data_IF_912411453830
#
_entry.id   IF_912411453830
#
_cell.length_a   1.000
_cell.length_b   1.000
_cell.length_c   1.000
_cell.angle_alpha   90.00
_cell.angle_beta   90.00
_cell.angle_gamma   90.00
#
_symmetry.space_group_name_H-M   'P 1'
#
loop_
_entity.id
_entity.type
_entity.pdbx_description
1 polymer ?
#
# COMPACT_ATOMS: atom_id res chain seq x y z
N UNK A 1 -15.25 -1.03 -10.67
CA UNK A 1 -14.28 -1.83 -12.16
C UNK A 1 -13.15 -2.80 -11.13
N UNK A 2 -12.96 -3.24 -10.14
CA UNK A 2 -12.31 -4.27 -9.63
C UNK A 2 -12.34 -5.83 -10.49
N UNK A 3 -13.94 -5.95 -10.51
CA UNK A 3 -14.59 -7.48 -11.49
C UNK A 3 -14.22 -6.60 -13.10
N UNK A 4 -14.27 -5.89 -13.37
CA UNK A 4 -13.46 -5.68 -14.97
C UNK A 4 -12.62 -5.93 -15.21
N UNK A 5 -11.78 -5.27 -14.24
CA UNK A 5 -10.21 -5.75 -14.04
C UNK A 5 -10.00 -7.38 -14.06
N UNK A 6 -10.90 -8.02 -13.19
CA UNK A 6 -10.88 -9.52 -13.38
C UNK A 6 -10.70 -10.29 -14.36
N UNK A 7 -12.08 -9.89 -15.13
CA UNK A 7 -12.67 -10.10 -16.56
C UNK A 7 -11.88 -9.85 -17.21
N UNK A 8 -11.49 -8.83 -17.51
CA UNK A 8 -10.92 -8.27 -18.88
C UNK A 8 -9.04 -7.58 -18.37
N UNK A 9 -8.62 -7.48 -17.68
CA UNK A 9 -7.81 -7.12 -17.17
C UNK A 9 -6.56 -8.29 -18.24
N UNK A 10 -5.49 -7.65 -18.38
CA UNK A 10 -4.21 -8.71 -19.15
C UNK A 10 -3.22 -7.92 -17.82
N UNK A 11 -1.94 -8.57 -18.09
CA UNK A 11 -1.08 -8.30 -17.21
C UNK A 11 0.31 -7.96 -18.66
N UNK A 12 0.30 -6.55 -18.42
CA UNK A 12 1.65 -6.06 -19.21
C UNK A 12 2.80 -6.78 -18.82
N UNK A 13 3.06 -6.80 -17.41
CA UNK A 13 4.42 -7.43 -17.18
C UNK A 13 4.01 -8.75 -16.14
N UNK A 14 5.24 -9.45 -16.27
CA UNK A 14 5.19 -10.87 -15.73
C UNK A 14 4.78 -10.73 -14.08
N UNK A 15 5.04 -10.05 -13.20
CA UNK A 15 5.01 -9.17 -12.07
C UNK A 15 4.01 -8.42 -11.90
N UNK A 16 3.51 -8.15 -12.86
CA UNK A 16 1.97 -7.08 -12.76
C UNK A 16 1.36 -7.81 -11.08
N UNK A 17 0.69 -6.67 -10.56
CA UNK A 17 -0.64 -6.99 -9.62
C UNK A 17 -1.24 -5.75 -9.81
N UNK A 18 -2.54 -6.09 -9.11
CA UNK A 18 -3.78 -4.96 -9.16
C UNK A 18 -3.29 -4.65 -7.73
N UNK A 19 -3.03 -3.83 -6.87
CA UNK A 19 -2.78 -3.56 -5.75
C UNK A 19 -4.28 -2.87 -4.73
N UNK A 20 -4.56 -3.25 -4.26
CA UNK A 20 -6.06 -2.70 -3.99
C UNK A 20 -5.68 -2.38 -2.65
N UNK A 21 -6.81 -1.29 -1.88
CA UNK A 21 -6.82 -1.08 -0.86
C UNK A 21 -8.04 -1.61 0.16
N UNK A 22 -7.72 -2.63 0.39
CA UNK A 22 -9.08 -3.41 0.65
C UNK A 22 -9.79 -2.66 1.80
N UNK A 23 -8.98 -2.48 3.53
CA UNK A 23 -9.74 -1.79 4.27
C UNK A 23 -8.78 -0.74 5.32
N UNK A 24 -9.63 0.43 5.50
CA UNK A 24 -8.79 1.34 6.42
C UNK A 24 -8.98 1.08 7.67
N UNK A 25 -7.84 0.81 8.33
CA UNK A 25 -7.74 0.49 10.29
C UNK A 25 -8.12 1.99 10.98
N UNK A 26 -8.82 2.11 11.68
CA UNK A 26 -9.20 3.76 11.88
C UNK A 26 -8.46 3.85 13.16
N UNK A 27 -7.66 5.14 12.67
CA UNK A 27 -6.83 5.83 13.66
C UNK A 27 -6.09 6.96 13.26
N UNK A 28 -5.74 7.65 14.30
CA UNK A 28 -5.41 9.42 14.09
C UNK A 28 -4.84 9.62 12.73
N UNK A 29 -4.06 9.05 12.47
CA UNK A 29 -3.22 9.38 10.91
C UNK A 29 -4.30 9.20 9.63
N UNK A 30 -5.77 7.90 9.71
CA UNK A 30 -6.05 7.68 8.86
C UNK A 30 -7.64 8.57 8.48
N UNK A 31 -7.88 9.70 9.39
CA UNK A 31 -9.03 10.18 9.63
C UNK A 31 -9.30 10.91 8.53
N UNK A 32 -10.25 10.68 8.28
CA UNK A 32 -11.35 11.11 7.04
C UNK A 32 -10.92 10.01 5.39
N UNK A 33 -10.45 9.00 5.94
CA UNK A 33 -10.24 8.39 4.71
C UNK A 33 -11.02 6.66 4.92
N UNK A 34 -11.94 6.92 6.22
CA UNK A 34 -12.22 5.26 6.72
C UNK A 34 -13.42 4.71 5.61
N UNK A 35 -13.81 5.03 5.17
CA UNK A 35 -15.27 4.54 4.40
C UNK A 35 -14.46 4.04 2.52
N UNK A 36 -13.30 4.16 2.79
CA UNK A 36 -12.47 4.36 1.13
C UNK A 36 -11.96 2.41 1.62
N UNK A 37 -12.69 1.62 0.96
CA UNK A 37 -12.80 -0.13 0.27
C UNK A 37 -12.50 -0.47 -0.62
N UNK A 38 -12.19 -1.32 -0.90
CA UNK A 38 -11.76 -2.24 -1.99
C UNK A 38 -11.49 -1.25 -3.22
N UNK A 39 -10.71 -0.42 -3.11
CA UNK A 39 -10.17 0.66 -4.07
C UNK A 39 -8.71 0.21 -4.74
N UNK A 40 -8.28 0.60 -5.68
CA UNK A 40 -7.47 -0.13 -6.61
C UNK A 40 -6.41 0.86 -5.90
N UNK A 41 -5.07 0.96 -6.09
CA UNK A 41 -4.10 1.77 -6.05
C UNK A 41 -2.92 1.91 -7.27
N UNK A 42 -3.31 3.18 -8.25
CA UNK A 42 -2.50 2.65 -9.31
C UNK A 42 -0.97 4.12 -9.20
N UNK A 43 -0.57 4.14 -8.30
CA UNK A 43 0.38 4.91 -8.05
C UNK A 43 1.05 5.27 -6.58
N UNK A 44 1.98 5.77 -6.17
CA UNK A 44 2.76 5.79 -4.77
C UNK A 44 4.10 7.07 -4.81
N UNK A 45 3.52 8.06 -4.22
CA UNK A 45 4.36 9.20 -4.15
C UNK A 45 4.57 9.58 -6.05
N UNK A 46 3.74 9.96 -6.71
CA UNK A 46 3.39 10.35 -8.61
C UNK A 46 3.75 8.90 -9.18
N UNK A 47 4.59 8.47 -8.91
CA UNK A 47 5.19 6.93 -9.43
C UNK A 47 3.98 6.07 -9.38
N UNK A 48 4.13 5.75 -10.34
CA UNK A 48 2.89 4.27 -11.33
C UNK A 48 3.33 2.57 -10.16
N UNK A 49 2.46 1.99 -9.69
CA UNK A 49 2.56 1.07 -9.17
C UNK A 49 2.19 -0.11 -9.67
N UNK A 50 3.69 -1.14 -9.71
CA UNK A 50 3.04 -2.47 -10.97
C UNK A 50 2.59 -3.28 -9.72
N UNK A 51 3.72 -3.45 -8.43
CA UNK A 51 3.07 -4.57 -7.48
C UNK A 51 3.25 -4.45 -6.02
N UNK A 52 2.95 -5.04 -5.16
CA UNK A 52 3.15 -4.67 -3.88
C UNK A 52 4.39 -4.67 -3.21
N UNK A 53 5.21 -5.49 -3.42
CA UNK A 53 6.10 -4.98 -3.44
C UNK A 53 6.94 -4.27 -3.40
N UNK A 54 6.99 -3.40 -4.61
CA UNK A 54 7.30 -1.99 -5.08
C UNK A 54 6.70 -1.17 -3.64
N UNK A 55 5.30 -1.07 -3.66
CA UNK A 55 4.86 -0.25 -2.77
C UNK A 55 5.34 -0.36 -1.29
N UNK A 56 5.52 -1.46 -0.83
CA UNK A 56 6.34 -1.65 0.36
C UNK A 56 7.39 -1.31 0.04
N UNK A 57 8.72 -1.06 -0.90
CA UNK A 57 9.73 -0.68 -0.46
C UNK A 57 9.63 0.70 -0.80
N UNK A 58 9.13 1.57 -1.60
CA UNK A 58 8.46 2.62 -1.86
C UNK A 58 8.27 3.48 -0.43
N UNK A 59 7.45 2.79 0.43
CA UNK A 59 6.63 3.46 1.38
C UNK A 59 8.24 3.00 3.17
N UNK A 60 8.90 1.99 2.75
CA UNK A 60 10.10 2.02 3.60
C UNK A 60 11.02 2.88 3.31
N UNK A 61 11.23 2.66 2.18
CA UNK A 61 12.41 3.96 1.74
C UNK A 61 12.21 5.01 1.62
N UNK A 62 10.86 5.73 1.55
CA UNK A 62 10.87 6.99 1.39
C UNK A 62 11.31 8.47 2.81
N UNK A 63 11.70 9.13 1.57
CA UNK A 63 12.30 10.06 3.49
C UNK A 63 11.37 11.37 3.22
N UNK A 64 10.22 10.93 2.37
CA UNK A 64 8.87 12.39 2.58
C UNK A 64 8.51 12.53 3.69
N UNK A 65 7.90 13.68 3.92
CA UNK A 65 7.29 14.35 5.46
C UNK A 65 5.51 13.50 4.82
N UNK A 66 5.37 13.41 3.74
CA UNK A 66 4.04 12.67 3.14
C UNK A 66 4.11 11.91 2.49
N UNK A 67 3.59 10.66 2.55
CA UNK A 67 3.30 9.65 2.00
C UNK A 67 1.76 9.72 1.13
N UNK A 68 1.96 10.11 -0.08
CA UNK A 68 0.62 9.95 -1.05
C UNK A 68 0.34 8.76 -1.98
N UNK A 69 -0.78 7.92 -1.61
CA UNK A 69 -1.39 7.22 -2.78
C UNK A 69 -2.56 7.38 -3.66
N UNK A 70 -2.28 7.40 -4.96
CA UNK A 70 -3.21 7.75 -6.00
C UNK A 70 -4.15 6.32 -6.11
N UNK A 71 -5.21 6.45 -6.14
CA UNK A 71 -6.20 5.71 -6.07
C UNK A 71 -7.08 5.67 -7.44
N UNK A 72 -8.01 4.89 -7.43
CA UNK A 72 -9.03 4.78 -8.72
C UNK A 72 -9.77 6.10 -8.21
N UNK A 73 -10.63 6.58 -9.90
CA UNK A 73 -11.55 7.53 -9.89
C UNK A 73 -11.13 9.40 -9.28
N UNK A 74 -9.65 9.34 -9.49
CA UNK A 74 -8.95 10.90 -9.35
C UNK A 74 -8.61 10.65 -7.42
N UNK A 75 -9.07 9.64 -6.91
CA UNK A 75 -8.39 9.90 -5.34
C UNK A 75 -7.49 9.85 -4.82
N UNK A 76 -6.83 10.96 -4.26
CA UNK A 76 -5.25 10.65 -3.67
C UNK A 76 -5.55 10.80 -2.08
N UNK A 77 -5.18 9.48 -1.10
CA UNK A 77 -4.72 9.68 0.09
C UNK A 77 -3.34 10.25 0.49
N UNK A 78 -3.12 11.29 1.45
CA UNK A 78 -1.91 11.72 1.71
C UNK A 78 -1.78 11.25 3.61
N UNK A 79 -0.90 10.81 3.59
CA UNK A 79 -0.83 11.18 4.99
C UNK A 79 0.74 11.26 5.53
N UNK A 80 0.73 11.57 6.92
CA UNK A 80 2.16 11.85 7.35
C UNK A 80 3.17 10.96 7.53
N UNK A 81 3.93 10.77 6.94
CA UNK A 81 4.99 9.51 7.33
C UNK A 81 5.06 9.33 8.74
N UNK A 82 5.61 10.37 9.28
CA UNK A 82 5.99 10.29 11.17
C UNK A 82 4.70 9.57 11.94
N UNK A 83 3.57 9.74 11.38
CA UNK A 83 2.25 9.48 12.01
C UNK A 83 1.51 8.23 11.71
N UNK A 84 1.89 8.21 10.64
CA UNK A 84 1.58 6.56 9.91
C UNK A 84 2.73 5.81 10.67
N UNK A 85 3.87 5.74 10.70
CA UNK A 85 4.72 5.10 11.29
C UNK A 85 4.87 4.90 13.16
N UNK A 86 4.69 6.19 13.25
CA UNK A 86 3.99 6.29 14.89
C UNK A 86 2.94 5.37 15.31
N UNK A 87 1.50 5.11 14.99
CA UNK A 87 0.39 4.86 15.04
C UNK A 87 0.48 3.38 14.40
N UNK A 88 1.48 2.67 13.80
CA UNK A 88 0.98 1.67 13.27
C UNK A 88 1.04 0.35 14.14
N UNK A 89 2.39 0.63 15.42
CA UNK A 89 1.98 -0.80 16.39
C UNK A 89 0.74 -0.41 17.80
N UNK A 90 0.29 0.38 17.61
CA UNK A 90 -0.62 0.84 18.23
C UNK A 90 -2.16 0.46 17.57
N UNK A 91 -2.21 0.34 16.40
CA UNK A 91 -3.25 0.36 15.37
C UNK A 91 -3.25 -1.59 15.40
N UNK A 92 -1.93 -2.36 15.13
CA UNK A 92 -1.85 -3.99 15.09
C UNK A 92 -2.16 -4.22 16.60
N UNK A 93 -2.06 -3.79 17.28
CA UNK A 93 -2.04 -4.24 18.68
C UNK A 93 -3.39 -3.95 19.08
N UNK A 94 -4.14 -3.44 18.86
CA UNK A 94 -5.72 -3.05 18.91
C UNK A 94 -6.60 -3.73 17.74
N UNK A 95 -5.88 -4.23 16.67
CA UNK A 95 -6.91 -5.26 15.74
C UNK A 95 -6.17 -6.66 15.72
N UNK A 96 -5.40 -7.12 17.04
CA UNK A 96 -4.81 -8.07 17.43
C UNK A 96 -4.34 -9.16 15.73
N UNK A 97 -3.34 -8.28 15.08
CA UNK A 97 -2.82 -8.33 14.04
C UNK A 97 -1.32 -8.85 14.39
N UNK A 98 -0.41 -9.96 13.96
CA UNK A 98 0.48 -10.18 14.75
C UNK A 98 1.81 -9.33 13.92
N UNK A 99 2.07 -9.20 12.79
CA UNK A 99 2.68 -8.68 11.80
C UNK A 99 1.78 -7.30 10.76
N UNK A 100 2.63 -6.57 10.87
CA UNK A 100 2.68 -5.83 9.54
C UNK A 100 2.61 -6.27 8.72
N UNK A 101 3.32 -6.57 7.57
CA UNK A 101 3.34 -7.63 6.42
C UNK A 101 3.22 -9.10 6.56
N UNK A 102 2.68 -9.84 5.52
CA UNK A 102 3.15 -11.07 5.40
C UNK A 102 4.56 -11.29 4.93
N UNK A 103 5.02 -12.78 5.53
CA UNK A 103 6.34 -13.33 5.63
C UNK A 103 7.23 -12.79 3.63
N UNK A 104 6.17 -13.10 2.93
CA UNK A 104 6.29 -12.71 1.70
C UNK A 104 6.92 -11.32 1.23
N UNK A 105 6.65 -10.38 2.05
CA UNK A 105 7.53 -9.15 1.84
C UNK A 105 8.37 -8.43 2.84
N UNK A 106 8.85 -9.56 3.70
CA UNK A 106 9.93 -9.50 4.97
C UNK A 106 10.90 -10.01 4.24
N UNK A 107 10.53 -10.89 3.06
CA UNK A 107 11.78 -11.75 3.34
C UNK A 107 12.45 -11.16 2.33
N UNK A 108 12.63 -10.27 1.08
CA UNK A 108 13.09 -9.84 -0.06
C UNK A 108 14.12 -9.22 0.28
N UNK A 109 14.24 -8.46 1.48
CA UNK A 109 15.31 -7.98 1.93
C UNK A 109 16.90 -8.05 2.15
N UNK A 110 17.09 -8.92 1.21
CA UNK A 110 17.92 -9.92 1.67
C UNK A 110 18.17 -10.52 0.08
N UNK A 111 17.79 -10.99 -1.10
CA UNK A 111 17.38 -11.81 -1.90
C UNK A 111 18.16 -11.00 -3.30
N UNK A 112 18.76 -10.02 -3.30
CA UNK A 112 19.09 -9.17 -4.77
C UNK A 112 20.70 -9.02 -5.23
N UNK A 113 21.39 -9.55 -4.20
CA UNK A 113 22.71 -9.45 -3.90
C UNK A 113 23.85 -10.89 -4.65
N UNK A 114 23.56 -11.17 -5.93
CA UNK A 114 23.87 -12.26 -6.27
C UNK A 114 23.85 -11.75 -8.08
N UNK A 115 24.50 -11.36 -8.67
CA UNK A 115 25.06 -11.19 -9.65
C UNK A 115 26.31 -10.74 -9.84
#
# INVERSE_FOLDING_TARGET
KLLDRLLHGMADAEDQQLVVLAHVLACPACFGYEDIVNTAVHSFDGKPLRNLKQLRDGVMQSKQKWLTFGLEYQQTIVLSREAAMSNTEEVLTMHAIPSAMSADLMDDANGDAAA
#
